data_IF_043260324338
#
_entry.id   IF_043260324338
#
_cell.length_a   1.000
_cell.length_b   1.000
_cell.length_c   1.000
_cell.angle_alpha   90.00
_cell.angle_beta   90.00
_cell.angle_gamma   90.00
#
_symmetry.space_group_name_H-M   'P 1'
#
loop_
_entity.id
_entity.type
_entity.pdbx_description
1 polymer ?
#
# COMPACT_ATOMS: atom_id res chain seq x y z
N UNK A 1 0.75 -22.53 -8.81
CA UNK A 1 1.11 -22.09 -7.58
C UNK A 1 3.08 -22.25 -7.33
N UNK A 2 3.48 -23.38 -7.43
CA UNK A 2 4.61 -23.95 -7.46
C UNK A 2 5.48 -23.03 -8.79
N UNK A 3 5.20 -22.85 -9.45
CA UNK A 3 5.83 -22.29 -10.78
C UNK A 3 6.18 -20.36 -10.50
N UNK A 4 4.46 -20.05 -9.90
CA UNK A 4 4.57 -18.73 -9.59
C UNK A 4 5.85 -18.33 -8.53
N UNK A 5 5.30 -18.98 -7.11
CA UNK A 5 6.23 -18.86 -5.83
C UNK A 5 7.72 -19.32 -6.69
N UNK A 6 8.01 -20.15 -7.07
CA UNK A 6 9.87 -20.27 -8.01
C UNK A 6 9.88 -18.46 -8.46
N UNK A 7 9.29 -18.61 -9.54
CA UNK A 7 9.33 -17.33 -10.07
C UNK A 7 9.69 -16.10 -9.55
N UNK A 8 9.20 -15.95 -8.07
CA UNK A 8 8.62 -14.67 -7.52
C UNK A 8 9.87 -15.01 -6.74
N UNK A 9 10.41 -15.26 -5.67
CA UNK A 9 11.32 -16.27 -5.01
C UNK A 9 13.03 -15.83 -5.57
N UNK A 10 12.84 -16.28 -7.01
CA UNK A 10 13.88 -16.41 -7.93
C UNK A 10 14.20 -15.09 -8.60
N UNK A 11 12.88 -13.79 -8.41
CA UNK A 11 13.44 -12.16 -7.94
C UNK A 11 13.31 -11.76 -7.11
N UNK A 12 12.88 -12.18 -5.95
CA UNK A 12 13.20 -11.81 -4.71
C UNK A 12 14.23 -13.14 -3.75
N UNK A 13 15.18 -12.45 -3.61
CA UNK A 13 16.10 -13.66 -2.95
C UNK A 13 16.19 -13.45 -1.66
N UNK A 14 15.09 -13.34 -1.03
CA UNK A 14 15.40 -12.61 0.31
C UNK A 14 14.53 -13.27 1.43
N UNK A 15 15.27 -13.08 3.03
CA UNK A 15 14.22 -14.33 3.88
C UNK A 15 12.78 -14.04 3.70
N UNK A 16 11.73 -14.75 4.05
CA UNK A 16 10.74 -14.99 4.26
C UNK A 16 10.45 -16.21 4.35
N UNK A 17 8.93 -15.81 4.99
CA UNK A 17 8.15 -16.74 5.75
C UNK A 17 6.70 -17.15 4.83
N UNK A 18 6.08 -18.19 4.78
CA UNK A 18 5.15 -18.28 4.13
C UNK A 18 4.20 -18.90 5.20
N UNK A 19 3.14 -17.98 4.74
CA UNK A 19 1.31 -18.57 5.93
C UNK A 19 0.70 -19.17 5.11
N UNK A 20 0.13 -20.32 5.72
CA UNK A 20 -0.67 -21.40 5.39
C UNK A 20 -2.07 -20.56 4.91
N UNK A 21 -2.99 -21.14 4.01
CA UNK A 21 -4.25 -21.15 3.61
C UNK A 21 -5.21 -21.88 4.68
N UNK A 22 -5.84 -20.59 5.12
CA UNK A 22 -6.75 -20.93 6.51
C UNK A 22 -6.08 -20.73 8.09
N UNK A 23 -4.79 -20.48 7.82
CA UNK A 23 -4.54 -19.98 9.49
C UNK A 23 -5.05 -18.82 9.56
N UNK A 24 -4.94 -18.86 11.06
CA UNK A 24 -6.18 -18.04 11.78
C UNK A 24 -5.36 -16.34 10.88
N UNK A 25 -6.17 -15.20 11.43
CA UNK A 25 -5.78 -13.71 10.84
C UNK A 25 -4.98 -13.63 11.62
N UNK A 26 -5.43 -13.57 13.33
CA UNK A 26 -4.38 -13.43 14.33
C UNK A 26 -3.02 -13.82 13.93
N UNK A 27 -2.41 -14.97 13.33
CA UNK A 27 -1.31 -15.47 13.11
C UNK A 27 -0.77 -14.51 12.44
N UNK A 28 -1.37 -14.28 11.10
CA UNK A 28 -0.57 -13.13 10.21
C UNK A 28 -0.33 -11.98 10.96
N UNK A 29 -0.74 -11.24 11.31
CA UNK A 29 -1.03 -10.34 12.11
C UNK A 29 0.45 -10.25 13.47
N UNK A 30 0.32 -11.32 14.39
CA UNK A 30 1.06 -11.26 14.97
C UNK A 30 2.83 -11.61 14.08
N UNK A 31 2.74 -12.29 13.40
CA UNK A 31 4.47 -12.71 12.55
C UNK A 31 4.69 -11.28 12.09
N UNK A 32 3.74 -10.84 11.03
CA UNK A 32 4.05 -9.45 10.85
C UNK A 32 5.00 -8.23 11.84
N UNK A 33 4.19 -8.01 12.84
CA UNK A 33 4.40 -7.58 13.99
C UNK A 33 6.17 -7.77 14.23
N UNK A 34 6.06 -9.43 14.73
CA UNK A 34 7.43 -9.78 15.13
C UNK A 34 8.72 -9.70 14.07
N UNK A 35 8.04 -9.83 12.96
CA UNK A 35 9.24 -9.22 11.55
C UNK A 35 10.24 -8.21 11.55
N UNK A 36 8.55 -7.11 12.39
CA UNK A 36 8.85 -5.54 11.99
C UNK A 36 9.72 -5.02 13.49
N UNK A 37 9.60 -5.65 14.42
CA UNK A 37 10.40 -5.63 15.21
C UNK A 37 11.82 -6.25 15.52
N UNK A 38 11.89 -7.27 14.68
CA UNK A 38 13.12 -7.59 14.40
C UNK A 38 13.99 -6.77 13.30
N UNK A 39 13.40 -6.80 12.38
CA UNK A 39 13.69 -6.25 11.30
C UNK A 39 14.46 -4.60 11.77
N UNK A 40 13.75 -4.09 12.56
CA UNK A 40 14.50 -3.06 13.22
C UNK A 40 16.30 -2.93 13.21
N UNK A 41 16.45 -3.77 14.44
CA UNK A 41 17.67 -4.22 14.47
C UNK A 41 18.77 -4.83 13.14
N UNK A 42 18.17 -5.55 12.29
CA UNK A 42 18.50 -5.98 11.38
C UNK A 42 18.64 -5.24 9.79
N UNK A 43 18.12 -3.70 9.67
CA UNK A 43 18.04 -3.13 8.95
C UNK A 43 17.15 -3.28 7.63
N UNK A 44 16.13 -4.45 8.01
CA UNK A 44 15.33 -4.71 7.19
C UNK A 44 13.87 -4.43 7.59
N UNK A 45 13.16 -4.26 6.26
CA UNK A 45 11.38 -4.09 6.59
C UNK A 45 10.65 -5.26 6.26
N UNK A 46 9.78 -6.12 7.13
CA UNK A 46 9.01 -6.50 6.20
C UNK A 46 8.25 -6.24 5.76
N UNK A 47 7.35 -7.25 4.37
CA UNK A 47 6.58 -6.66 3.96
C UNK A 47 5.75 -8.36 3.78
N UNK A 48 4.07 -7.93 3.95
CA UNK A 48 3.23 -9.35 3.51
C UNK A 48 2.82 -9.22 1.96
N UNK A 49 3.30 -9.82 1.03
CA UNK A 49 3.11 -10.29 -0.46
C UNK A 49 1.76 -11.27 -0.25
N UNK A 50 0.66 -10.65 -1.28
CA UNK A 50 -0.15 -11.22 -1.35
C UNK A 50 0.05 -11.87 -2.85
N UNK A 51 0.98 -13.06 -3.09
CA UNK A 51 0.89 -13.22 -4.64
C UNK A 51 0.22 -13.90 -5.04
N UNK A 52 -0.51 -13.86 -6.28
CA UNK A 52 -0.96 -14.55 -7.39
C UNK A 52 0.04 -13.54 -8.73
N UNK A 53 -1.01 -14.43 -9.38
CA UNK A 53 -0.41 -14.31 -11.07
C UNK A 53 0.20 -12.55 -11.65
N UNK A 54 -1.09 -11.89 -11.10
CA UNK A 54 -1.51 -10.23 -11.38
C UNK A 54 -0.58 -9.67 -10.84
N UNK A 55 -0.21 -9.51 -9.73
CA UNK A 55 0.87 -8.75 -9.07
C UNK A 55 2.21 -9.13 -9.38
N UNK A 56 2.50 -10.20 -9.65
CA UNK A 56 3.62 -10.73 -10.19
C UNK A 56 4.13 -10.17 -11.51
N UNK A 57 3.17 -10.07 -12.75
CA UNK A 57 2.54 -9.68 -13.63
C UNK A 57 3.23 -7.81 -13.89
N UNK A 58 2.36 -7.72 -12.60
CA UNK A 58 2.50 -5.74 -12.89
C UNK A 58 3.59 -6.06 -12.39
N UNK A 59 4.83 -6.18 -10.99
CA UNK A 59 5.46 -5.94 -10.69
C UNK A 59 6.99 -5.63 -12.11
N UNK A 60 6.81 -6.85 -12.98
CA UNK A 60 7.63 -7.67 -13.61
C UNK A 60 7.63 -6.64 -15.41
N UNK A 61 5.84 -6.50 -15.07
CA UNK A 61 5.76 -5.52 -16.22
C UNK A 61 6.24 -3.94 -16.11
N UNK A 62 6.32 -4.12 -14.61
CA UNK A 62 7.16 -2.36 -14.41
C UNK A 62 7.96 -1.91 -14.31
N UNK A 63 8.93 -3.36 -13.77
CA UNK A 63 10.25 -3.18 -13.75
C UNK A 63 11.19 -3.34 -15.36
N UNK A 64 10.12 -4.09 -16.71
CA UNK A 64 10.26 -4.32 -17.81
C UNK A 64 10.45 -3.09 -18.41
N UNK A 65 9.36 -2.10 -18.39
CA UNK A 65 8.69 -0.59 -19.11
C UNK A 65 10.34 0.50 -18.50
N UNK A 66 10.81 0.15 -17.45
CA UNK A 66 11.87 1.28 -16.65
C UNK A 66 13.19 0.96 -17.10
N UNK A 67 13.21 -0.53 -17.43
CA UNK A 67 14.43 -1.58 -17.22
C UNK A 67 14.76 -1.17 -18.91
N UNK A 68 13.99 -0.92 -19.60
CA UNK A 68 13.80 -1.71 -21.38
C UNK A 68 14.18 -3.06 -21.49
N UNK A 69 13.83 -3.84 -19.97
CA UNK A 69 14.00 -5.57 -20.44
C UNK A 69 13.18 -5.97 -20.38
N UNK A 70 13.14 -7.19 -21.34
CA UNK A 70 11.96 -7.76 -21.57
C UNK A 70 11.81 -8.54 -20.16
N UNK A 71 10.14 -9.24 -19.74
CA UNK A 71 9.85 -9.47 -19.01
C UNK A 71 10.47 -10.90 -18.27
N UNK A 72 10.56 -11.73 -19.96
CA UNK A 72 11.12 -12.99 -19.30
C UNK A 72 12.74 -13.36 -19.19
N UNK A 73 13.30 -11.86 -19.40
CA UNK A 73 14.86 -11.89 -18.62
C UNK A 73 15.17 -11.16 -17.70
N UNK A 74 14.35 -10.73 -16.94
CA UNK A 74 14.07 -10.17 -15.60
C UNK A 74 14.76 -11.53 -14.59
N UNK A 75 15.62 -10.66 -13.73
CA UNK A 75 16.44 -11.31 -12.86
C UNK A 75 16.32 -10.68 -11.24
N UNK A 76 16.29 -11.36 -10.42
CA UNK A 76 16.94 -10.28 -9.27
C UNK A 76 17.74 -9.02 -9.43
N UNK A 77 18.86 -9.01 -10.32
CA UNK A 77 19.78 -8.23 -10.14
C UNK A 77 19.08 -7.01 -11.29
N UNK A 78 18.01 -7.15 -12.48
CA UNK A 78 17.28 -6.39 -12.65
C UNK A 78 16.40 -5.68 -12.02
N UNK A 79 15.45 -6.11 -11.08
CA UNK A 79 15.03 -6.01 -9.49
C UNK A 79 15.78 -4.98 -8.78
N UNK A 80 16.36 -5.58 -8.40
CA UNK A 80 17.36 -4.75 -7.58
C UNK A 80 17.89 -3.64 -8.06
N UNK A 81 18.68 -3.24 -9.09
CA UNK A 81 19.10 -2.76 -10.12
C UNK A 81 17.94 -1.47 -10.26
N UNK A 82 16.63 -1.88 -10.54
CA UNK A 82 15.44 -0.97 -11.19
C UNK A 82 15.35 -0.06 -9.54
N UNK A 83 15.03 -1.07 -8.18
CA UNK A 83 14.94 -0.44 -7.14
C UNK A 83 15.76 0.49 -6.57
N UNK A 84 16.81 -0.04 -6.65
CA UNK A 84 17.78 0.81 -6.53
C UNK A 84 18.41 2.07 -6.56
N UNK A 85 17.96 2.24 -8.24
CA UNK A 85 17.75 3.82 -9.26
C UNK A 85 16.19 4.54 -8.76
N UNK A 86 15.50 3.85 -8.66
CA UNK A 86 14.09 4.59 -8.42
C UNK A 86 14.43 5.27 -7.15
N UNK A 87 15.04 4.37 -5.94
CA UNK A 87 15.27 5.31 -4.23
C UNK A 87 16.05 5.90 -4.74
N UNK A 88 17.32 6.15 -5.48
CA UNK A 88 18.63 7.13 -5.44
C UNK A 88 17.62 8.58 -5.99
N UNK A 89 17.05 8.53 -6.90
CA UNK A 89 16.90 9.32 -7.74
C UNK A 89 15.23 10.06 -6.82
N UNK A 90 14.63 9.23 -6.12
CA UNK A 90 13.63 9.79 -5.12
C UNK A 90 14.20 10.38 -3.86
N UNK A 91 15.19 10.13 -3.13
CA UNK A 91 16.48 10.66 -2.29
C UNK A 91 16.78 11.86 -2.83
N UNK A 92 17.43 12.23 -3.93
CA UNK A 92 17.59 13.32 -4.40
C UNK A 92 16.27 14.20 -4.71
N UNK A 93 15.30 13.62 -4.90
CA UNK A 93 13.92 14.79 -4.95
C UNK A 93 13.56 14.96 -4.34
N UNK A 94 13.48 14.09 -3.00
CA UNK A 94 13.21 14.55 -1.50
C UNK A 94 14.28 15.86 -0.61
N UNK A 95 15.53 15.66 -1.21
CA UNK A 95 16.67 16.44 -1.01
C UNK A 95 16.46 17.96 -1.33
N UNK A 96 15.46 18.09 -2.61
CA UNK A 96 15.45 19.09 -3.23
C UNK A 96 14.45 19.83 -2.68
N UNK A 97 13.28 19.38 -2.54
CA UNK A 97 11.98 19.59 -2.04
C UNK A 97 11.40 19.37 -0.89
N UNK A 98 11.73 18.58 -0.01
CA UNK A 98 11.15 17.73 0.93
C UNK A 98 10.39 17.40 1.09
N UNK A 99 9.50 16.82 2.30
CA UNK A 99 8.85 15.13 1.91
C UNK A 99 7.46 15.39 2.06
N UNK A 100 7.28 16.80 2.81
CA UNK A 100 5.74 17.32 2.07
C UNK A 100 5.52 17.78 0.92
N UNK A 101 6.41 18.70 0.70
CA UNK A 101 6.04 19.12 -0.83
C UNK A 101 5.97 17.90 -2.16
N UNK A 102 6.92 16.59 -1.67
CA UNK A 102 6.44 15.80 -2.88
C UNK A 102 5.22 14.94 -2.42
N UNK A 103 4.96 15.01 -1.24
CA UNK A 103 3.73 13.76 -0.95
C UNK A 103 2.64 14.79 -1.62
N UNK A 104 2.62 16.20 -1.58
CA UNK A 104 1.51 17.30 -1.60
C UNK A 104 1.15 16.92 -3.73
N UNK A 105 2.43 16.98 -4.05
CA UNK A 105 2.53 16.96 -5.35
C UNK A 105 2.22 15.66 -5.94
N UNK A 106 2.57 14.52 -5.30
CA UNK A 106 1.80 13.24 -5.67
C UNK A 106 0.43 13.09 -5.12
N UNK A 107 -0.42 13.66 -4.52
CA UNK A 107 -1.45 13.52 -4.31
C UNK A 107 -2.53 14.92 -5.05
N UNK A 108 -1.69 15.68 -5.34
CA UNK A 108 -2.48 16.20 -6.55
C UNK A 108 -2.36 15.78 -7.91
N UNK A 109 -1.25 15.43 -8.16
CA UNK A 109 -1.22 14.42 -9.47
C UNK A 109 -2.36 13.15 -9.60
N UNK A 110 -2.72 12.35 -8.77
CA UNK A 110 -3.69 11.43 -8.55
C UNK A 110 -4.79 11.98 -8.35
N UNK A 111 -4.98 13.26 -7.60
CA UNK A 111 -6.94 14.06 -7.51
C UNK A 111 -6.38 15.27 -7.55
N UNK A 112 -6.30 15.94 -8.66
CA UNK A 112 -6.30 17.51 -8.23
C UNK A 112 -7.31 17.91 -7.75
N UNK A 113 -8.48 17.54 -8.22
CA UNK A 113 -10.19 18.29 -7.84
C UNK A 113 -9.87 18.01 -6.39
N UNK A 114 -9.43 17.19 -5.58
CA UNK A 114 -10.27 16.42 -4.19
C UNK A 114 -8.61 17.58 -3.56
N UNK A 115 -7.41 17.37 -4.09
CA UNK A 115 -6.48 18.18 -3.78
C UNK A 115 -7.07 19.80 -3.15
N UNK A 116 -7.19 20.32 -4.38
CA UNK A 116 -7.31 21.97 -4.13
C UNK A 116 -8.57 22.41 -3.50
N UNK A 117 -9.77 21.57 -3.56
CA UNK A 117 -11.41 21.65 -2.97
C UNK A 117 -11.34 21.61 -1.64
N UNK A 118 -10.44 20.61 -0.95
CA UNK A 118 -10.86 20.09 -0.03
C UNK A 118 -9.73 19.81 0.89
N UNK A 119 -8.75 19.29 0.32
CA UNK A 119 -6.94 18.47 1.29
C UNK A 119 -6.39 20.44 1.44
N UNK A 120 -6.05 20.77 0.70
CA UNK A 120 -5.58 22.01 0.92
C UNK A 120 -5.93 22.97 1.69
N UNK A 121 -7.63 23.06 2.08
CA UNK A 121 -8.45 23.87 3.00
C UNK A 121 -8.20 23.66 3.99
N UNK A 122 -8.41 22.70 3.97
CA UNK A 122 -7.84 21.49 5.13
C UNK A 122 -6.80 22.09 6.11
N UNK A 123 -5.46 22.19 5.37
CA UNK A 123 -4.66 22.04 5.64
C UNK A 123 -4.15 24.01 6.23
N UNK A 124 -4.65 24.14 5.13
CA UNK A 124 -4.22 25.87 4.78
C UNK A 124 -5.74 26.63 6.21
N UNK A 125 -6.62 26.36 6.56
CA UNK A 125 -7.56 26.81 7.49
C UNK A 125 -8.32 26.15 8.85
N UNK A 126 -7.47 25.16 9.07
CA UNK A 126 -7.91 24.20 9.97
C UNK A 126 -9.57 23.89 10.19
N UNK A 127 -10.60 24.34 9.14
CA UNK A 127 -11.71 24.56 9.91
C UNK A 127 -12.56 23.44 8.80
N UNK A 128 -13.40 22.71 9.22
CA UNK A 128 -14.38 22.21 8.43
C UNK A 128 -15.50 22.42 9.13
N UNK A 129 -16.94 22.59 8.25
CA UNK A 129 -17.93 23.55 8.77
C UNK A 129 -18.57 23.14 10.07
N UNK A 130 -19.29 24.28 10.52
CA UNK A 130 -19.80 24.15 12.02
C UNK A 130 -21.05 22.69 12.05
N UNK A 131 -21.10 22.14 11.18
CA UNK A 131 -21.87 20.88 11.34
C UNK A 131 -21.33 19.54 12.06
N UNK A 132 -20.01 19.33 12.23
CA UNK A 132 -18.96 18.11 12.23
C UNK A 132 -19.00 18.47 13.81
N UNK A 133 -19.42 19.10 14.48
CA UNK A 133 -19.01 19.21 16.23
C UNK A 133 -20.17 17.98 16.76
N UNK A 134 -20.70 17.23 16.14
CA UNK A 134 -21.80 16.80 17.11
C UNK A 134 -22.05 15.18 17.73
N UNK A 135 -20.81 14.35 16.87
CA UNK A 135 -21.12 12.68 17.05
C UNK A 135 -19.64 12.50 17.64
N UNK A 136 -19.85 11.98 18.91
CA UNK A 136 -18.52 10.81 19.10
C UNK A 136 -17.73 10.36 18.33
N UNK A 137 -16.72 9.96 17.82
CA UNK A 137 -16.06 8.86 17.10
C UNK A 137 -15.50 7.33 18.25
N UNK A 138 -15.45 6.54 17.63
CA UNK A 138 -15.63 5.45 18.65
C UNK A 138 -13.74 4.58 18.13
N UNK A 139 -12.98 4.54 19.05
CA UNK A 139 -11.78 4.19 18.95
C UNK A 139 -11.34 2.81 19.43
N UNK A 140 -12.18 1.46 19.18
CA UNK A 140 -12.07 0.20 19.79
C UNK A 140 -12.11 -0.84 18.80
N UNK A 141 -10.63 -0.74 18.22
CA UNK A 141 -10.48 -1.85 17.18
C UNK A 141 -9.33 -2.87 17.00
N UNK A 142 -9.34 -4.14 17.40
CA UNK A 142 -7.82 -4.70 17.13
C UNK A 142 -7.31 -4.47 15.72
N UNK A 143 -5.88 -4.60 15.73
CA UNK A 143 -5.09 -4.30 14.18
C UNK A 143 -5.54 -5.97 13.76
N UNK A 144 -6.00 -5.55 12.91
CA UNK A 144 -6.31 -6.88 11.66
C UNK A 144 -5.91 -6.42 10.05
N UNK A 145 -4.99 -6.79 9.60
CA UNK A 145 -4.77 -6.97 8.29
C UNK A 145 -6.41 -7.56 7.64
N UNK A 146 -6.38 -6.90 6.70
CA UNK A 146 -7.54 -7.78 5.39
C UNK A 146 -6.87 -9.10 4.98
N UNK A 147 -5.56 -8.61 4.63
CA UNK A 147 -5.26 -9.83 3.64
C UNK A 147 -5.05 -11.22 5.15
N UNK A 148 -5.03 -11.36 6.23
CA UNK A 148 -5.19 -12.45 6.89
C UNK A 148 -6.65 -12.80 6.86
N UNK A 149 -7.86 -11.65 7.35
CA UNK A 149 -9.04 -12.02 7.03
C UNK A 149 -9.56 -12.81 5.48
N UNK A 150 -9.05 -12.22 4.28
CA UNK A 150 -9.34 -13.11 3.26
C UNK A 150 -9.08 -14.44 3.36
N UNK A 151 -7.25 -14.93 3.37
CA UNK A 151 -6.64 -16.26 3.57
C UNK A 151 -7.32 -16.85 4.58
N UNK A 152 -7.87 -16.62 5.83
CA UNK A 152 -8.50 -17.40 7.06
C UNK A 152 -9.61 -17.91 5.98
N UNK A 153 -10.55 -17.13 5.37
CA UNK A 153 -12.05 -17.43 4.59
C UNK A 153 -11.71 -18.12 3.55
N UNK A 154 -10.51 -18.37 2.72
CA UNK A 154 -9.97 -19.18 1.80
C UNK A 154 -10.67 -20.66 2.00
N UNK A 155 -11.98 -20.92 1.32
CA UNK A 155 -12.24 -22.18 1.07
C UNK A 155 -11.33 -23.60 0.57
N UNK A 156 -11.56 -24.59 0.83
CA UNK A 156 -10.86 -25.89 0.13
C UNK A 156 -10.50 -26.06 -1.56
N UNK A 157 -12.06 -25.75 -1.68
CA UNK A 157 -12.31 -25.56 -3.00
C UNK A 157 -11.63 -24.35 -4.25
N UNK A 158 -11.48 -23.25 -3.34
CA UNK A 158 -10.31 -22.08 -4.03
C UNK A 158 -9.32 -22.40 -3.66
N UNK A 159 -8.85 -22.60 -3.24
CA UNK A 159 -7.09 -22.81 -2.29
C UNK A 159 -6.35 -23.00 -3.67
N UNK A 160 -6.35 -23.20 -4.91
CA UNK A 160 -6.06 -23.38 -6.14
C UNK A 160 -5.89 -21.72 -6.77
N UNK A 161 -6.67 -21.09 -6.53
CA UNK A 161 -6.70 -19.46 -7.10
C UNK A 161 -6.40 -18.02 -6.09
N UNK A 162 -6.46 -18.65 -4.66
CA UNK A 162 -5.80 -18.02 -3.42
C UNK A 162 -4.83 -17.56 -3.83
N UNK A 163 -4.75 -16.11 -3.17
CA UNK A 163 -2.63 -15.24 -3.00
C UNK A 163 -2.46 -16.24 -2.36
N UNK A 164 -1.57 -16.63 -2.58
CA UNK A 164 -0.16 -17.06 -1.45
C UNK A 164 0.26 -15.75 -0.61
N UNK A 165 0.39 -15.99 0.96
CA UNK A 165 0.65 -15.38 1.47
C UNK A 165 1.89 -15.45 1.95
N UNK A 166 2.92 -14.20 2.04
CA UNK A 166 4.77 -14.29 2.04
C UNK A 166 4.57 -13.22 3.29
N UNK A 167 5.49 -13.50 3.82
CA UNK A 167 6.14 -12.17 4.73
C UNK A 167 7.70 -12.37 4.42
N UNK A 168 7.82 -11.20 3.39
CA UNK A 168 9.55 -11.34 3.32
C UNK A 168 10.15 -9.51 3.87
N UNK A 169 11.12 -9.91 4.44
CA UNK A 169 12.66 -9.35 4.41
C UNK A 169 13.10 -8.08 3.94
N UNK A 170 12.60 -6.95 3.31
CA UNK A 170 13.80 -6.35 2.49
C UNK A 170 14.78 -5.56 3.07
N UNK A 171 15.56 -5.88 2.58
CA UNK A 171 16.79 -5.28 2.78
C UNK A 171 17.01 -3.40 3.37
N UNK A 172 15.89 -3.26 4.00
CA UNK A 172 15.27 -1.30 3.70
C UNK A 172 14.88 -1.06 4.55
N UNK A 173 16.04 0.08 5.29
CA UNK A 173 15.92 0.80 6.01
C UNK A 173 14.72 1.97 5.78
N UNK A 174 14.85 2.09 5.15
CA UNK A 174 13.13 3.25 4.62
C UNK A 174 12.19 2.58 4.18
N UNK A 175 11.58 2.05 5.29
CA UNK A 175 10.35 1.23 5.03
C UNK A 175 9.40 1.70 3.45
N UNK A 176 9.39 3.09 3.18
CA UNK A 176 8.60 3.87 1.86
C UNK A 176 9.57 2.61 1.05
N UNK A 177 11.15 2.73 0.79
CA UNK A 177 11.46 1.57 -0.39
C UNK A 177 10.90 0.51 -0.72
N UNK A 178 9.56 0.11 0.29
CA UNK A 178 8.88 -1.44 -0.49
C UNK A 178 8.55 -1.30 -1.87
N UNK A 179 7.65 0.05 -2.31
CA UNK A 179 7.26 0.25 -3.50
C UNK A 179 8.23 0.34 -4.39
N UNK A 180 9.04 0.92 -4.21
CA UNK A 180 10.59 0.58 -4.70
C UNK A 180 11.03 -0.93 -5.42
N UNK A 181 11.11 -1.95 -4.63
CA UNK A 181 11.73 -3.34 -4.44
C UNK A 181 10.30 -4.40 -4.99
N UNK A 182 8.90 -3.45 -4.63
CA UNK A 182 7.48 -4.18 -5.37
C UNK A 182 6.77 -3.07 -5.96
N UNK A 183 7.07 -2.82 -7.18
CA UNK A 183 6.72 -1.66 -8.00
C UNK A 183 4.95 -2.20 -8.41
N UNK A 184 4.03 -2.14 -7.08
CA UNK A 184 2.44 -2.24 -7.38
C UNK A 184 2.40 -0.89 -7.96
N UNK A 185 1.17 -0.78 -8.64
CA UNK A 185 0.64 0.01 -9.48
C UNK A 185 0.80 0.17 -10.69
N UNK A 186 0.59 2.10 -10.91
CA UNK A 186 0.68 2.39 -12.26
C UNK A 186 -0.40 2.18 -13.37
N UNK A 187 -1.23 1.26 -12.94
CA UNK A 187 -2.67 1.16 -14.03
C UNK A 187 -3.58 2.13 -13.61
N UNK A 188 -4.61 2.85 -14.47
CA UNK A 188 -5.82 3.09 -14.37
C UNK A 188 -5.37 4.64 -13.07
N UNK A 189 -6.20 4.10 -12.29
CA UNK A 189 -6.34 5.42 -11.56
C UNK A 189 -5.29 5.14 -9.96
N UNK A 190 -4.65 3.68 -10.21
CA UNK A 190 -3.70 3.12 -8.80
C UNK A 190 -2.90 4.25 -9.26
N UNK A 191 -1.61 4.36 -7.99
CA UNK A 191 -0.58 5.16 -8.19
C UNK A 191 0.32 4.63 -8.46
N UNK A 192 1.67 5.53 -9.35
CA UNK A 192 2.70 4.42 -9.75
C UNK A 192 3.86 4.58 -8.18
N UNK A 193 4.31 3.73 -8.57
CA UNK A 193 5.83 3.30 -7.89
C UNK A 193 6.58 4.61 -6.88
N UNK A 194 6.60 5.54 -8.12
CA UNK A 194 7.01 7.13 -7.40
C UNK A 194 6.52 7.61 -6.71
N UNK A 195 5.05 7.96 -6.62
CA UNK A 195 3.90 8.63 -6.28
C UNK A 195 3.71 7.36 -4.79
N UNK A 196 3.54 6.23 -4.66
CA UNK A 196 3.78 5.49 -3.42
C UNK A 196 4.73 5.53 -2.67
N UNK A 197 6.00 5.68 -3.22
CA UNK A 197 7.04 5.99 -2.49
C UNK A 197 7.41 7.20 -1.59
N UNK A 198 6.99 8.04 -2.43
CA UNK A 198 6.58 10.13 -1.53
C UNK A 198 5.13 9.55 -1.11
N UNK A 199 4.05 9.40 -1.37
CA UNK A 199 3.19 8.85 -0.10
C UNK A 199 3.60 8.37 1.08
N UNK A 200 4.23 7.04 0.71
CA UNK A 200 4.84 6.32 2.03
C UNK A 200 5.44 6.90 3.00
N UNK A 201 6.37 7.90 2.33
CA UNK A 201 7.64 7.96 3.12
C UNK A 201 6.85 9.18 4.14
N UNK A 202 6.22 9.86 3.56
CA UNK A 202 5.23 10.58 3.91
C UNK A 202 4.28 10.57 5.03
N UNK A 203 3.71 9.49 5.22
CA UNK A 203 2.75 8.85 5.90
C UNK A 203 3.55 8.36 6.94
N UNK A 204 5.04 7.68 6.69
CA UNK A 204 6.09 7.11 7.82
C UNK A 204 6.28 8.38 8.68
N UNK A 205 6.41 9.65 8.24
CA UNK A 205 7.18 10.41 9.05
C UNK A 205 5.98 10.98 9.67
N UNK A 206 5.00 11.39 9.18
CA UNK A 206 3.91 12.13 10.25
C UNK A 206 3.06 11.08 10.64
N UNK A 207 2.78 9.75 10.80
CA UNK A 207 1.75 8.88 11.52
C UNK A 207 2.39 7.58 11.54
N UNK A 208 4.10 7.39 11.44
CA UNK A 208 4.68 6.19 11.93
C UNK A 208 3.82 4.87 10.83
N UNK A 209 2.92 5.12 9.84
CA UNK A 209 3.11 3.99 9.15
C UNK A 209 4.03 3.25 8.05
N UNK A 210 3.83 1.97 8.80
CA UNK A 210 4.50 0.82 7.51
C UNK A 210 4.06 0.41 6.85
N UNK A 211 4.52 0.22 5.31
CA UNK A 211 3.74 -0.92 4.68
C UNK A 211 3.33 -2.14 4.86
N UNK A 212 2.17 -2.84 5.18
CA UNK A 212 2.11 -3.57 5.37
C UNK A 212 2.12 -5.00 4.77
N UNK A 213 1.03 -4.61 3.79
CA UNK A 213 0.63 -5.47 2.79
C UNK A 213 0.35 -5.22 1.20
N UNK A 214 1.19 -6.03 -0.02
CA UNK A 214 1.06 -5.84 -1.07
C UNK A 214 0.29 -6.77 -1.81
N UNK A 215 -0.91 -6.49 -2.52
CA UNK A 215 -1.94 -7.70 -2.90
C UNK A 215 -1.89 -6.46 -4.21
N UNK A 216 -2.73 -7.79 -5.44
CA UNK A 216 -2.85 -7.36 -6.67
C UNK A 216 -3.97 -5.94 -7.02
N UNK A 217 -4.77 -6.05 -6.09
CA UNK A 217 -5.68 -4.45 -5.90
C UNK A 217 -5.86 -4.00 -4.66
N UNK A 218 -4.73 -4.50 -3.57
CA UNK A 218 -4.78 -3.34 -2.81
C UNK A 218 -3.44 -3.37 -1.86
N UNK A 219 -3.10 -2.83 -0.62
CA UNK A 219 -2.33 -2.46 -0.33
C UNK A 219 -2.88 -2.01 1.39
N UNK A 220 -2.04 -2.59 2.14
CA UNK A 220 -2.17 -2.27 3.39
C UNK A 220 -0.74 -1.76 4.62
N UNK A 221 -1.23 -0.84 5.32
CA UNK A 221 -0.20 -0.06 6.17
C UNK A 221 -1.04 -0.26 7.53
N UNK A 222 0.35 -0.81 8.42
CA UNK A 222 0.61 -0.68 10.15
C UNK A 222 0.43 0.45 10.60
N UNK A 223 0.17 1.15 11.53
CA UNK A 223 0.66 2.04 12.43
C UNK A 223 0.72 2.15 14.17
N UNK A 224 0.90 2.22 14.81
CA UNK A 224 1.34 1.77 16.33
C UNK A 224 0.50 2.81 17.19
N UNK A 225 0.84 4.32 16.37
CA UNK A 225 0.13 5.05 16.77
C UNK A 225 -1.38 5.33 16.32
N UNK A 226 -2.54 5.13 15.98
CA UNK A 226 -3.38 5.36 15.43
C UNK A 226 -4.01 6.85 15.54
N UNK A 227 -4.52 7.31 14.78
CA UNK A 227 -5.02 9.01 14.55
C UNK A 227 -6.50 9.11 15.51
N UNK A 228 -6.29 9.78 16.38
CA UNK A 228 -7.19 10.00 17.10
C UNK A 228 -7.89 11.45 17.54
N UNK A 229 -7.64 12.21 16.54
CA UNK A 229 -8.50 12.92 16.65
C UNK A 229 -9.63 13.00 15.45
N UNK A 230 -10.71 13.35 15.43
CA UNK A 230 -11.75 13.66 14.26
C UNK A 230 -10.75 14.45 13.18
N UNK A 231 -10.52 15.33 13.23
CA UNK A 231 -9.43 16.06 12.30
C UNK A 231 -8.54 15.13 11.50
N UNK A 232 -7.72 14.43 12.41
CA UNK A 232 -6.43 13.73 11.62
C UNK A 232 -7.30 12.76 11.19
N UNK A 233 -7.93 12.13 11.68
CA UNK A 233 -8.91 11.22 10.86
C UNK A 233 -9.36 11.31 9.17
N UNK A 234 -10.24 12.76 9.30
CA UNK A 234 -10.30 13.49 8.04
C UNK A 234 -9.77 13.96 7.35
N UNK A 235 -8.64 14.40 7.51
CA UNK A 235 -7.41 14.35 6.68
C UNK A 235 -6.70 13.41 5.68
N UNK A 236 -6.71 12.11 6.77
CA UNK A 236 -6.14 10.51 6.32
C UNK A 236 -7.51 10.57 5.04
N UNK A 237 -9.00 10.33 5.60
CA UNK A 237 -9.49 10.28 4.44
C UNK A 237 -9.87 10.80 3.21
N UNK A 238 -9.50 12.10 3.25
CA UNK A 238 -9.08 12.92 2.21
C UNK A 238 -7.92 12.47 1.57
N UNK A 239 -6.59 11.97 2.28
CA UNK A 239 -5.87 11.68 1.48
C UNK A 239 -5.91 10.14 0.70
N UNK A 240 -6.77 9.47 1.61
CA UNK A 240 -6.93 7.89 1.31
C UNK A 240 -8.00 7.93 -0.11
N UNK A 241 -8.86 9.00 -0.35
CA UNK A 241 -9.64 9.36 -1.28
C UNK A 241 -8.62 9.97 -2.91
N UNK A 242 -7.85 10.71 -2.39
CA UNK A 242 -6.90 11.23 -3.14
C UNK A 242 -5.97 9.88 -3.59
N UNK A 243 -5.11 8.75 -3.18
CA UNK A 243 -4.92 7.92 -3.36
C UNK A 243 -5.48 7.21 -4.21
N UNK A 244 -6.97 6.47 -3.31
CA UNK A 244 -8.30 5.64 -4.15
C UNK A 244 -9.02 6.48 -4.28
N UNK A 245 -10.04 6.93 -5.28
CA UNK A 245 -11.39 7.27 -5.18
C UNK A 245 -12.15 6.23 -4.75
N UNK A 246 -12.11 4.81 -4.98
CA UNK A 246 -13.09 3.93 -4.74
C UNK A 246 -13.09 3.85 -3.30
N UNK A 247 -12.45 4.32 -2.32
CA UNK A 247 -12.42 4.01 -0.64
C UNK A 247 -13.74 4.93 -0.46
N UNK A 248 -13.98 5.83 -0.44
CA UNK A 248 -15.29 6.49 0.40
C UNK A 248 -16.65 5.55 -0.77
N UNK A 249 -16.77 5.85 -2.13
CA UNK A 249 -17.95 5.42 -2.71
C UNK A 249 -18.15 3.46 -2.77
N UNK A 250 -17.00 2.86 -2.72
CA UNK A 250 -16.95 1.34 -3.14
C UNK A 250 -16.74 0.82 -1.85
N UNK A 251 -15.79 1.16 -0.94
CA UNK A 251 -15.44 0.56 0.42
C UNK A 251 -15.98 0.76 1.09
N UNK A 252 -16.68 2.34 1.84
CA UNK A 252 -16.96 2.66 3.17
C UNK A 252 -18.02 3.11 2.97
N UNK A 253 -19.06 3.21 1.97
CA UNK A 253 -20.02 4.19 1.51
C UNK A 253 -20.87 5.04 2.09
N UNK A 254 -19.56 5.98 2.06
CA UNK A 254 -19.49 7.20 2.25
C UNK A 254 -18.23 7.85 2.59
N UNK A 255 -17.80 9.08 3.00
CA UNK A 255 -17.00 9.55 3.20
C UNK A 255 -16.64 9.81 4.35
N UNK A 256 -18.20 9.98 5.58
CA UNK A 256 -17.77 10.52 7.31
C UNK A 256 -17.51 8.56 7.63
N UNK A 257 -17.92 7.38 6.79
CA UNK A 257 -17.92 6.03 7.11
C UNK A 257 -16.26 5.56 6.79
N UNK A 258 -15.83 6.29 6.09
CA UNK A 258 -14.35 6.16 5.50
C UNK A 258 -13.47 7.13 7.24
N UNK A 259 -13.84 7.88 7.61
CA UNK A 259 -13.42 8.54 8.68
C UNK A 259 -13.93 8.17 9.80
N UNK A 260 -14.44 7.43 9.96
CA UNK A 260 -15.67 6.77 11.06
C UNK A 260 -14.45 5.43 11.24
N UNK A 261 -14.38 4.69 9.91
CA UNK A 261 -13.46 3.51 10.09
C UNK A 261 -11.91 3.91 9.90
N UNK A 262 -11.45 5.26 9.85
CA UNK A 262 -9.94 5.40 9.97
C UNK A 262 -9.54 5.83 11.61
N UNK A 263 -10.58 6.14 11.98
CA UNK A 263 -10.60 6.73 13.83
C UNK A 263 -9.70 5.68 14.64
N UNK A 264 -9.04 5.85 15.42
CA UNK A 264 -8.42 4.51 15.96
C UNK A 264 -8.04 3.47 15.29
N UNK A 265 -8.35 3.24 14.02
CA UNK A 265 -7.32 2.03 13.44
C UNK A 265 -5.81 2.38 13.79
N UNK A 266 -5.36 0.79 13.72
CA UNK A 266 -4.23 0.88 13.52
C UNK A 266 -3.79 0.41 11.93
N UNK A 267 -4.30 -0.26 11.34
CA UNK A 267 -4.34 -0.78 10.07
C UNK A 267 -5.13 -0.10 8.58
N UNK A 268 -4.43 0.71 7.81
CA UNK A 268 -5.12 1.49 6.89
C UNK A 268 -5.06 0.64 5.37
N UNK A 269 -6.44 0.70 5.20
CA UNK A 269 -6.53 -0.43 3.66
C UNK A 269 -6.80 1.12 2.74
N UNK A 270 -6.23 0.24 1.49
CA UNK A 270 -6.04 0.65 0.00
C UNK A 270 -6.79 0.05 -1.19
N UNK A 271 -7.74 0.28 -1.84
CA UNK A 271 -7.89 -0.49 -2.72
C UNK A 271 -8.09 0.21 -4.20
N UNK A 272 -8.22 -0.89 -5.25
CA UNK A 272 -8.75 -0.37 -6.75
C UNK A 272 -9.34 -1.71 -7.51
N UNK A 273 -10.09 -1.02 -7.96
CA UNK A 273 -10.97 -1.26 -9.04
C UNK A 273 -9.73 -1.92 -10.08
N UNK A 274 -9.41 -3.40 -10.67
CA UNK A 274 -8.99 -3.55 -11.52
C UNK A 274 -9.90 -3.68 -12.57
N UNK A 275 -9.99 -3.10 -13.76
CA UNK A 275 -11.23 -3.53 -14.85
C UNK A 275 -10.59 -4.51 -15.35
N UNK A 276 -10.94 -5.31 -15.66
CA UNK A 276 -11.11 -6.85 -16.45
C UNK A 276 -10.43 -6.25 -17.63
N UNK A 277 -9.49 -6.71 -18.88
CA UNK A 277 -8.88 -6.55 -19.69
C UNK A 277 -9.78 -6.79 -21.33
N UNK A 278 -10.53 -6.91 -20.92
CA UNK A 278 -12.28 -7.16 -21.98
C UNK A 278 -12.87 -5.59 -21.88
N UNK A 279 -12.86 -4.59 -21.36
CA UNK A 279 -12.92 -3.72 -21.41
C UNK A 279 -12.59 -2.26 -21.90
N UNK A 280 -11.29 -2.60 -22.21
CA UNK A 280 -10.06 -1.69 -23.07
C UNK A 280 -10.19 -1.94 -24.30
N UNK A 281 -11.31 -2.93 -24.95
CA UNK A 281 -11.92 -2.95 -26.23
C UNK A 281 -13.23 -2.29 -26.80
N UNK A 282 -13.75 -1.11 -26.43
CA UNK A 282 -14.53 -0.96 -26.80
C UNK A 282 -14.15 0.87 -27.08
N UNK A 283 -13.48 1.33 -28.10
CA UNK A 283 -14.57 2.02 -29.31
C UNK A 283 -13.39 2.57 -30.19
N UNK A 284 -14.21 2.37 -31.72
CA UNK A 284 -13.72 2.22 -32.54
C UNK A 284 -13.09 4.13 -33.42
#
# INVERSE_FOLDING_TARGET
MAELYERFVALYPYPHERIRHGAPRAELNRRYLEHLCEGKNRGTTPIVVALDPTLLGTIENNVSLRTSTPVQNITADTVEQYAHELITDQHRYLDQVGVEVAAHEAFRQLNESAYLQTYRRLMENGELGEDDLGMPLKAEYPFELTAGIINEKVKATDIDRAAELLIMDLPLRDVSGVFAYLPFGGWDSSPSPEAMLSIARYWFERDDAYPAVIASDFIEFYTPVPVTTRRDAEILAVEHTMVSSAMPVRVYRGFDKLVEALYGQHDWYLWWEQLPAALLIETP
#
